data_IF_163080846751
#
_entry.id   IF_163080846751
#
_cell.length_a   1.000
_cell.length_b   1.000
_cell.length_c   1.000
_cell.angle_alpha   90.00
_cell.angle_beta   90.00
_cell.angle_gamma   90.00
#
_symmetry.space_group_name_H-M   'P 1'
#
loop_
_entity.id
_entity.type
_entity.pdbx_description
1 polymer ?
#
# COMPACT_ATOMS: atom_id res chain seq x y z
N UNK A 1 -0.85 6.21 -11.96
CA UNK A 1 -0.31 4.48 -11.34
C UNK A 1 -0.62 3.74 -12.11
N UNK A 2 -1.78 3.23 -13.02
CA UNK A 2 -2.58 2.40 -13.97
C UNK A 2 -0.77 2.13 -15.54
N UNK A 3 -0.49 3.05 -15.49
CA UNK A 3 0.62 2.99 -16.69
C UNK A 3 2.04 1.93 -16.00
N UNK A 4 2.30 2.20 -14.83
CA UNK A 4 3.41 1.83 -14.29
C UNK A 4 2.83 -0.09 -13.91
N UNK A 5 1.46 0.19 -12.97
CA UNK A 5 0.88 -0.79 -12.62
C UNK A 5 0.94 -1.90 -13.43
N UNK A 6 0.36 -1.81 -14.83
CA UNK A 6 0.25 -2.73 -16.19
C UNK A 6 1.92 -2.64 -16.60
N UNK A 7 2.75 -1.98 -16.37
CA UNK A 7 3.85 -2.44 -16.66
C UNK A 7 4.86 -3.53 -16.34
N UNK A 8 4.27 -3.69 -14.66
CA UNK A 8 4.94 -4.17 -14.11
C UNK A 8 4.19 -6.01 -13.99
N UNK A 9 3.52 -5.78 -14.72
CA UNK A 9 2.13 -6.96 -14.74
C UNK A 9 1.10 -6.78 -13.34
N UNK A 10 1.31 -6.03 -12.23
CA UNK A 10 0.17 -6.22 -11.45
C UNK A 10 -1.20 -6.13 -12.25
N UNK A 11 -1.75 -6.69 -11.22
CA UNK A 11 -3.76 -6.48 -12.27
C UNK A 11 -4.38 -5.48 -11.18
N UNK A 12 -3.89 -5.61 -9.75
CA UNK A 12 -4.52 -4.94 -8.78
C UNK A 12 -3.84 -3.60 -7.77
N UNK A 13 -4.28 -2.65 -7.80
CA UNK A 13 -3.45 -1.69 -6.70
C UNK A 13 -4.59 -0.85 -5.90
N UNK A 14 -3.85 -0.71 -4.24
CA UNK A 14 -4.19 0.36 -3.56
C UNK A 14 -3.27 1.66 -3.88
N UNK A 15 -3.61 3.02 -4.33
CA UNK A 15 -2.74 3.68 -4.17
C UNK A 15 -3.62 5.37 -3.31
N UNK A 16 -2.53 5.72 -2.28
CA UNK A 16 -2.86 6.57 -1.36
C UNK A 16 -1.94 7.72 -1.82
N UNK A 17 -2.79 8.90 -2.26
CA UNK A 17 -2.08 9.88 -2.75
C UNK A 17 -1.21 11.25 -1.82
N UNK A 18 -0.58 11.55 -2.84
CA UNK A 18 0.34 12.75 -2.12
C UNK A 18 -0.17 13.55 -1.18
N UNK A 19 0.62 13.93 -0.43
CA UNK A 19 -0.39 15.34 0.54
C UNK A 19 1.13 16.55 -0.11
N UNK A 20 0.59 17.42 -0.87
CA UNK A 20 1.61 18.36 -1.29
C UNK A 20 2.53 18.17 -1.43
N UNK A 21 3.84 18.02 -1.33
CA UNK A 21 5.05 17.93 -2.39
C UNK A 21 5.47 16.50 -1.89
N UNK A 22 5.03 15.69 -1.22
CA UNK A 22 5.10 14.69 -0.75
C UNK A 22 5.15 13.20 -1.67
N UNK A 23 6.01 12.42 -1.33
CA UNK A 23 5.58 11.09 -2.38
C UNK A 23 4.16 10.52 -1.74
N UNK A 24 4.01 10.22 -3.25
CA UNK A 24 2.30 9.04 -2.44
C UNK A 24 2.82 7.64 -2.13
N UNK A 25 1.66 6.59 -1.37
CA UNK A 25 1.91 5.23 -1.10
C UNK A 25 1.43 4.70 -2.40
N UNK A 26 1.62 3.55 -2.68
CA UNK A 26 1.04 2.46 -3.44
C UNK A 26 1.35 0.98 -3.05
N UNK A 27 0.47 0.34 -2.86
CA UNK A 27 0.22 -0.98 -2.84
C UNK A 27 0.01 -1.97 -4.36
N UNK A 28 0.91 -2.83 -4.92
CA UNK A 28 0.61 -3.27 -6.48
C UNK A 28 0.48 -4.90 -5.76
N UNK A 29 -0.41 -5.70 -6.18
CA UNK A 29 -0.22 -6.89 -6.49
C UNK A 29 -1.04 -7.62 -7.19
N UNK A 30 -0.75 -9.14 -7.65
CA UNK A 30 -1.70 -9.82 -8.70
C UNK A 30 -2.76 -10.68 -8.26
N UNK A 31 -3.53 -11.19 -9.40
CA UNK A 31 -4.73 -11.84 -9.20
C UNK A 31 -4.44 -13.19 -8.39
N UNK A 32 -3.42 -13.53 -7.83
CA UNK A 32 -3.21 -15.09 -7.30
C UNK A 32 -3.54 -14.37 -5.85
N UNK A 33 -3.49 -13.38 -5.39
CA UNK A 33 -3.51 -12.63 -4.47
C UNK A 33 -4.81 -11.79 -3.77
N UNK A 34 -5.80 -12.22 -2.85
CA UNK A 34 -6.72 -11.29 -1.90
C UNK A 34 -5.84 -10.11 -1.51
N UNK A 35 -6.38 -8.75 -1.41
CA UNK A 35 -5.85 -7.95 -0.39
C UNK A 35 -7.00 -7.18 -0.06
N UNK A 36 -7.02 -7.13 1.55
CA UNK A 36 -8.32 -6.34 2.13
C UNK A 36 -7.49 -5.43 2.85
N UNK A 37 -7.15 -4.17 2.21
CA UNK A 37 -7.57 -2.86 2.93
C UNK A 37 -8.08 -2.86 4.28
N UNK A 38 -7.55 -2.56 5.54
CA UNK A 38 -7.86 -2.29 6.83
C UNK A 38 -7.54 -1.17 7.66
N UNK A 39 -6.34 -0.49 7.08
CA UNK A 39 -6.24 1.30 7.78
C UNK A 39 -5.34 1.74 6.76
N UNK A 40 -5.23 2.86 6.62
CA UNK A 40 -4.36 4.00 5.64
C UNK A 40 -4.37 5.21 5.66
N UNK A 41 -2.85 5.74 5.60
CA UNK A 41 -2.87 6.87 6.13
C UNK A 41 -1.89 7.74 4.91
N UNK A 42 -1.78 8.91 4.81
CA UNK A 42 -0.56 9.63 4.07
C UNK A 42 0.81 8.88 4.36
N UNK A 43 1.12 8.29 5.16
CA UNK A 43 1.69 7.27 6.39
C UNK A 43 2.12 6.11 6.35
N UNK A 44 0.88 5.03 6.51
CA UNK A 44 1.25 3.81 6.03
C UNK A 44 -0.28 3.24 5.35
N UNK A 45 0.20 1.90 5.17
CA UNK A 45 -0.89 1.02 3.97
C UNK A 45 -1.16 -0.07 4.98
N UNK A 46 -2.42 -0.31 6.08
CA UNK A 46 -2.31 -1.76 6.43
C UNK A 46 -2.90 -2.28 6.31
N UNK A 47 -3.10 -4.02 5.60
CA UNK A 47 -3.86 -4.92 5.39
C UNK A 47 -3.62 -6.72 5.46
N UNK A 48 -4.91 -7.02 5.48
CA UNK A 48 -5.08 -8.53 5.48
C UNK A 48 -5.06 -8.93 4.27
N UNK A 49 -4.04 -10.10 3.85
CA UNK A 49 -3.13 -11.05 2.77
C UNK A 49 -3.99 -12.19 2.81
N UNK A 50 -4.31 -12.51 2.03
CA UNK A 50 -4.16 -14.36 1.50
C UNK A 50 -4.30 -14.41 0.34
N UNK A 51 -3.92 -16.23 -0.06
CA UNK A 51 -3.52 -16.75 -1.33
C UNK A 51 -5.05 -17.31 -1.74
N UNK A 52 -5.34 -16.56 -2.32
CA UNK A 52 -6.25 -17.34 -3.40
C UNK A 52 -6.57 -18.83 -3.24
N UNK A 53 -7.74 -19.48 -3.06
CA UNK A 53 -7.77 -20.99 -2.68
C UNK A 53 -7.07 -21.02 -1.30
N UNK A 54 -6.26 -20.35 -1.04
CA UNK A 54 -5.09 -20.64 0.52
C UNK A 54 -6.44 -20.51 2.00
N UNK A 55 -5.74 -21.32 2.78
CA UNK A 55 -6.73 -20.76 4.12
C UNK A 55 -5.82 -19.87 5.01
N UNK A 56 -4.93 -19.32 4.98
CA UNK A 56 -3.88 -18.66 5.51
C UNK A 56 -4.34 -16.98 5.23
N UNK A 57 -4.20 -16.74 6.29
CA UNK A 57 -4.30 -15.18 6.17
C UNK A 57 -3.16 -15.14 7.02
N UNK A 58 -2.50 -13.13 6.26
CA UNK A 58 -1.16 -12.59 7.02
C UNK A 58 -1.56 -11.38 6.51
N UNK A 59 -0.50 -10.57 7.64
CA UNK A 59 -1.13 -8.74 7.81
C UNK A 59 0.04 -8.54 7.03
N UNK A 60 0.29 -7.59 5.95
CA UNK A 60 1.11 -6.52 5.35
C UNK A 60 0.63 -5.16 6.07
N UNK A 61 1.99 -4.47 7.08
CA UNK A 61 1.59 -3.14 7.31
C UNK A 61 3.11 -2.60 6.54
N UNK A 62 3.05 -1.38 5.74
CA UNK A 62 3.82 -0.68 5.31
C UNK A 62 3.91 0.66 5.75
N UNK A 63 4.85 1.52 6.13
CA UNK A 63 5.01 2.23 6.72
C UNK A 63 5.89 3.60 5.81
N UNK A 64 5.47 4.80 5.86
CA UNK A 64 6.35 5.85 4.61
C UNK A 64 6.40 7.03 5.97
N UNK A 65 7.54 7.41 6.39
CA UNK A 65 7.88 8.23 7.36
C UNK A 65 7.92 9.71 6.90
N UNK A 66 7.83 10.94 7.48
CA UNK A 66 7.68 12.32 7.32
C UNK A 66 9.35 12.37 6.93
N UNK A 67 9.59 12.82 5.67
CA UNK A 67 10.79 13.52 5.23
C UNK A 67 11.47 14.60 5.75
N UNK A 68 10.56 15.45 6.55
CA UNK A 68 10.98 16.26 7.68
C UNK A 68 10.89 15.68 9.02
N UNK A 69 12.46 16.26 9.13
CA UNK A 69 12.78 15.70 10.54
C UNK A 69 11.93 15.87 12.05
N UNK A 70 11.74 17.10 12.05
CA UNK A 70 10.46 18.05 12.61
C UNK A 70 9.45 16.96 12.73
N UNK A 71 8.90 16.26 11.81
CA UNK A 71 7.35 15.68 11.92
C UNK A 71 7.30 14.23 12.21
N UNK A 72 8.39 13.97 12.44
CA UNK A 72 8.88 12.28 12.73
C UNK A 72 7.47 11.79 13.98
N UNK A 73 7.15 12.57 14.64
CA UNK A 73 6.04 12.96 15.29
C UNK A 73 4.65 12.63 15.37
N UNK A 74 4.65 13.02 14.13
CA UNK A 74 3.43 13.32 13.60
C UNK A 74 2.72 12.06 13.16
N UNK A 75 1.94 11.60 13.45
CA UNK A 75 1.19 10.39 12.83
C UNK A 75 -0.49 11.01 12.35
#
# INVERSE_FOLDING_TARGET
>A
MEKIRNKLGFRQSVVVDSVGSSGGLCLLWTEEVEVRALSFSAHHIDTEVQIVGGQDKWRLTGFYGHLVTSDRNKS
#
